data_IF_681662877311
#
_entry.id   IF_681662877311
#
_cell.length_a   1.000
_cell.length_b   1.000
_cell.length_c   1.000
_cell.angle_alpha   90.00
_cell.angle_beta   90.00
_cell.angle_gamma   90.00
#
_symmetry.space_group_name_H-M   'P 1'
#
loop_
_entity.id
_entity.type
_entity.pdbx_description
1 polymer ?
#
# COMPACT_ATOMS: atom_id res chain seq x y z
N UNK A 1 39.71 -14.67 14.30
CA UNK A 1 39.13 -14.10 15.42
C UNK A 1 39.05 -12.34 15.09
N UNK A 2 39.54 -11.75 14.80
CA UNK A 2 39.63 -10.17 15.14
C UNK A 2 39.46 -9.38 13.69
N UNK A 3 39.03 -10.47 12.79
CA UNK A 3 38.44 -9.75 11.40
C UNK A 3 36.84 -9.69 11.76
N UNK A 4 36.21 -10.76 12.80
CA UNK A 4 34.89 -10.79 12.88
C UNK A 4 33.82 -9.13 13.28
N UNK A 5 34.72 -9.38 15.24
CA UNK A 5 34.99 -7.98 15.53
C UNK A 5 34.34 -6.92 14.95
N UNK A 6 35.64 -6.58 13.91
CA UNK A 6 35.11 -5.04 13.66
C UNK A 6 33.75 -4.71 12.39
N UNK A 7 33.78 -6.05 12.11
CA UNK A 7 32.72 -6.47 10.98
C UNK A 7 31.30 -6.20 11.88
N UNK A 8 31.38 -6.88 13.13
CA UNK A 8 30.04 -6.35 14.02
C UNK A 8 29.75 -4.65 14.05
N UNK A 9 31.29 -4.45 15.04
CA UNK A 9 30.96 -3.08 15.18
C UNK A 9 30.33 -2.19 14.24
N UNK A 10 30.84 -2.64 12.88
CA UNK A 10 30.50 -1.48 12.04
C UNK A 10 29.09 -1.59 11.58
N UNK A 11 28.42 -2.80 11.63
CA UNK A 11 27.12 -3.65 11.22
C UNK A 11 26.29 -2.37 12.33
N UNK A 12 26.83 -2.82 13.70
CA UNK A 12 26.00 -2.51 14.75
C UNK A 12 25.86 -0.61 14.72
N UNK A 13 27.02 0.15 14.48
CA UNK A 13 26.92 1.26 14.35
C UNK A 13 26.13 2.25 13.26
N UNK A 14 25.92 1.33 11.40
CA UNK A 14 25.06 1.59 10.97
C UNK A 14 23.53 1.12 10.83
N UNK A 15 23.00 0.12 12.00
CA UNK A 15 22.24 0.29 12.23
C UNK A 15 21.43 0.91 13.55
N UNK A 16 22.66 1.65 13.85
CA UNK A 16 21.76 2.38 15.06
C UNK A 16 21.51 3.85 14.56
N UNK A 17 23.00 3.82 13.26
CA UNK A 17 22.22 5.58 12.31
C UNK A 17 21.72 5.53 11.66
N UNK A 18 21.09 4.67 11.03
CA UNK A 18 19.85 4.28 10.39
C UNK A 18 18.77 4.09 11.40
N UNK A 19 18.53 3.45 12.73
CA UNK A 19 17.50 3.48 13.57
C UNK A 19 17.27 5.12 14.15
N UNK A 20 18.52 5.89 14.47
CA UNK A 20 18.37 7.13 14.75
C UNK A 20 17.66 8.29 13.46
N UNK A 21 17.81 8.24 12.40
CA UNK A 21 17.77 8.73 11.18
C UNK A 21 16.28 8.44 11.06
N UNK A 22 15.41 7.25 11.54
CA UNK A 22 14.21 6.78 11.49
C UNK A 22 13.20 7.16 12.44
N UNK A 23 13.77 6.87 13.53
CA UNK A 23 13.14 7.62 14.96
C UNK A 23 13.45 9.18 15.25
N UNK A 24 14.44 9.74 14.61
CA UNK A 24 14.09 11.39 14.56
C UNK A 24 12.92 11.60 14.59
N UNK A 25 12.31 11.92 13.27
CA UNK A 25 11.49 12.85 12.83
C UNK A 25 9.95 12.60 13.54
N UNK A 26 9.91 10.97 14.02
CA UNK A 26 8.97 9.98 14.80
C UNK A 26 8.97 11.08 16.00
N UNK A 27 10.43 11.04 16.65
CA UNK A 27 10.03 12.26 17.84
C UNK A 27 10.07 13.25 17.65
N UNK A 28 9.97 13.94 16.56
CA UNK A 28 9.88 15.14 16.36
C UNK A 28 8.31 15.95 16.23
N UNK A 29 7.47 14.77 15.40
CA UNK A 29 6.25 14.64 14.84
C UNK A 29 5.50 14.36 16.62
N UNK A 30 6.12 13.72 17.31
CA UNK A 30 5.69 13.58 18.89
C UNK A 30 5.79 14.96 19.60
N UNK A 31 7.17 15.36 19.43
CA UNK A 31 7.13 16.51 20.24
C UNK A 31 6.10 17.64 19.51
N UNK A 32 6.31 18.06 18.24
CA UNK A 32 5.26 18.89 17.54
C UNK A 32 4.05 18.99 18.27
N UNK A 33 3.67 17.39 18.07
CA UNK A 33 1.98 17.38 18.44
C UNK A 33 1.50 17.26 20.07
N UNK A 34 2.36 17.35 21.02
CA UNK A 34 2.51 17.87 21.96
C UNK A 34 2.61 19.61 22.94
N UNK A 35 2.73 20.29 21.41
CA UNK A 35 2.96 21.85 21.76
C UNK A 35 1.72 22.42 21.88
N UNK A 36 1.51 23.14 22.65
CA UNK A 36 0.34 24.17 23.25
C UNK A 36 -0.06 25.22 21.79
N UNK A 37 -1.28 25.11 21.57
CA UNK A 37 -2.21 26.04 20.31
C UNK A 37 -1.63 27.56 20.75
N UNK A 38 -1.31 27.78 21.46
CA UNK A 38 -1.15 29.01 22.10
C UNK A 38 0.30 29.23 22.74
N UNK A 39 1.01 30.39 21.82
CA UNK A 39 2.42 30.69 22.57
C UNK A 39 2.57 30.87 23.84
N UNK A 40 1.41 31.92 23.82
CA UNK A 40 1.13 32.07 25.86
C UNK A 40 1.26 30.55 26.77
N UNK A 41 1.22 29.40 26.49
CA UNK A 41 1.14 28.69 27.35
C UNK A 41 2.16 27.96 27.55
N UNK A 42 2.62 28.17 28.46
CA UNK A 42 4.54 27.28 28.59
C UNK A 42 3.95 25.50 29.21
N UNK A 43 4.84 24.74 28.36
CA UNK A 43 4.33 23.42 28.95
C UNK A 43 3.86 22.37 27.57
N UNK A 44 3.95 20.87 27.58
CA UNK A 44 3.43 20.40 27.03
C UNK A 44 1.65 19.93 27.46
N UNK A 45 1.53 19.13 26.11
CA UNK A 45 -0.24 19.32 26.23
C UNK A 45 -0.53 18.30 25.04
N UNK A 46 -1.86 17.19 25.39
CA UNK A 46 -2.34 16.53 24.31
C UNK A 46 -3.55 16.73 24.35
N UNK A 47 -3.50 17.84 23.89
CA UNK A 47 -4.56 18.85 23.69
C UNK A 47 -4.79 18.42 22.18
N UNK A 48 -4.41 18.44 21.43
CA UNK A 48 -4.11 18.02 19.97
C UNK A 48 -4.60 16.37 19.71
N UNK A 49 -4.26 15.63 20.54
CA UNK A 49 -4.87 14.60 20.36
C UNK A 49 -6.08 13.71 21.28
N UNK A 50 -6.50 14.94 21.75
CA UNK A 50 -7.87 14.85 22.69
C UNK A 50 -8.64 14.99 21.35
N UNK A 51 -8.64 16.33 20.51
CA UNK A 51 -9.64 16.93 19.60
C UNK A 51 -10.05 15.92 18.35
N UNK A 52 -8.81 14.48 18.04
CA UNK A 52 -8.95 13.66 17.44
C UNK A 52 -10.45 13.09 17.09
N UNK A 53 -11.41 12.32 18.17
CA UNK A 53 -12.04 11.88 18.26
C UNK A 53 -13.29 12.59 17.71
N UNK A 54 -13.33 13.92 18.06
CA UNK A 54 -14.15 15.29 17.70
C UNK A 54 -14.53 15.32 16.34
N UNK A 55 -13.63 15.40 15.14
CA UNK A 55 -13.12 15.55 13.62
C UNK A 55 -14.26 14.65 13.31
N UNK A 56 -15.59 14.53 12.73
CA UNK A 56 -16.45 14.09 12.04
C UNK A 56 -16.20 13.63 10.33
N UNK A 57 -15.19 14.68 10.33
CA UNK A 57 -15.04 14.37 8.64
C UNK A 57 -13.67 13.36 8.52
N UNK A 58 -12.72 13.51 9.42
CA UNK A 58 -11.55 12.46 9.92
C UNK A 58 -11.87 11.52 10.05
N UNK A 59 -13.11 10.70 10.83
CA UNK A 59 -13.19 9.31 11.00
C UNK A 59 -13.94 9.03 9.57
N UNK A 60 -14.94 9.47 9.50
CA UNK A 60 -16.26 9.76 7.86
C UNK A 60 -14.94 9.39 6.59
N UNK A 61 -13.65 9.98 6.59
CA UNK A 61 -12.58 10.24 5.63
C UNK A 61 -11.31 8.66 5.61
N UNK A 62 -11.44 8.35 6.98
CA UNK A 62 -11.02 7.05 7.21
C UNK A 62 -11.52 6.00 6.71
N UNK A 63 -12.58 5.57 6.88
CA UNK A 63 -13.82 4.89 6.78
C UNK A 63 -14.52 4.41 5.10
N UNK A 64 -14.18 5.76 4.25
CA UNK A 64 -14.29 5.69 3.00
C UNK A 64 -12.77 5.54 2.48
N UNK A 65 -11.78 5.87 2.93
CA UNK A 65 -10.66 5.30 2.12
C UNK A 65 -10.61 3.99 2.77
N UNK A 66 -10.65 3.96 3.78
CA UNK A 66 -10.42 1.89 3.84
C UNK A 66 -11.13 1.10 2.57
N UNK A 67 -12.62 1.50 2.92
CA UNK A 67 -13.51 1.17 1.87
C UNK A 67 -12.76 1.07 0.36
N UNK A 68 -12.18 2.44 -0.15
CA UNK A 68 -12.04 2.04 -1.52
C UNK A 68 -10.33 1.24 -1.49
N UNK A 69 -9.53 1.17 -0.27
CA UNK A 69 -8.77 0.03 -0.54
C UNK A 69 -9.39 -1.24 -0.61
N UNK A 70 -10.29 -1.83 -0.37
CA UNK A 70 -10.59 -2.85 -0.39
C UNK A 70 -11.38 -3.20 -1.24
N UNK A 71 -11.89 -1.72 -2.11
CA UNK A 71 -12.48 -2.10 -3.13
C UNK A 71 -11.37 -2.41 -4.78
N UNK A 72 -10.33 -1.68 -4.06
CA UNK A 72 -9.27 -2.06 -4.99
C UNK A 72 -8.46 -3.70 -4.83
N UNK A 73 -8.26 -3.85 -3.43
CA UNK A 73 -7.87 -5.09 -3.03
C UNK A 73 -8.87 -6.21 -4.30
N UNK A 74 -10.10 -6.03 -4.01
CA UNK A 74 -11.38 -7.06 -4.39
C UNK A 74 -10.38 -7.08 -6.29
N UNK A 75 -10.68 -5.94 -6.97
CA UNK A 75 -10.26 -5.73 -8.77
C UNK A 75 -8.75 -6.53 -8.21
N UNK A 76 -7.61 -6.04 -7.91
CA UNK A 76 -6.79 -6.73 -7.98
C UNK A 76 -6.88 -8.29 -8.02
N UNK A 77 -7.82 -8.98 -6.86
CA UNK A 77 -7.89 -10.90 -6.84
C UNK A 77 -8.95 -10.96 -7.71
N UNK A 78 -9.61 -10.08 -8.53
CA UNK A 78 -10.70 -10.69 -9.80
C UNK A 78 -10.24 -10.30 -10.89
N UNK A 79 -9.63 -8.95 -11.36
CA UNK A 79 -9.17 -8.66 -12.65
C UNK A 79 -7.80 -9.16 -12.69
N UNK A 80 -7.02 -8.52 -11.76
CA UNK A 80 -5.46 -8.27 -12.00
C UNK A 80 -4.67 -9.85 -11.65
N UNK A 81 -5.03 -10.23 -11.16
CA UNK A 81 -4.70 -11.70 -10.68
C UNK A 81 -4.82 -12.79 -11.72
N UNK A 82 -6.05 -12.94 -12.17
CA UNK A 82 -6.23 -14.15 -13.12
C UNK A 82 -5.71 -13.95 -14.34
N UNK A 83 -5.58 -12.11 -14.95
CA UNK A 83 -4.91 -11.42 -16.10
C UNK A 83 -3.26 -12.39 -16.24
N UNK A 84 -3.04 -11.77 -14.79
CA UNK A 84 -1.21 -12.08 -14.88
C UNK A 84 -0.93 -13.55 -14.94
N UNK A 85 -2.02 -14.33 -14.63
CA UNK A 85 -1.47 -15.63 -14.52
C UNK A 85 -1.87 -16.25 -16.05
N UNK A 86 -3.04 -15.83 -16.68
CA UNK A 86 -3.36 -16.27 -18.13
C UNK A 86 -2.18 -15.90 -18.49
N UNK A 87 -1.56 -14.65 -18.74
CA UNK A 87 -0.84 -13.91 -19.61
C UNK A 87 0.40 -15.00 -19.69
N UNK A 88 0.80 -15.53 -18.21
CA UNK A 88 1.88 -16.18 -17.90
C UNK A 88 1.87 -17.53 -18.59
N UNK A 89 0.94 -17.82 -18.60
CA UNK A 89 0.32 -19.42 -18.68
C UNK A 89 0.17 -19.72 -20.19
N UNK A 90 -0.31 -18.68 -21.21
CA UNK A 90 -0.86 -18.88 -22.59
C UNK A 90 -0.06 -17.80 -23.26
N UNK A 91 0.65 -16.51 -22.91
CA UNK A 91 0.54 -15.51 -24.08
C UNK A 91 2.12 -15.04 -23.31
N UNK A 92 3.27 -16.36 -22.88
CA UNK A 92 4.57 -16.05 -22.47
C UNK A 92 5.37 -14.66 -23.32
N UNK A 93 4.69 -14.71 -24.69
CA UNK A 93 5.79 -13.69 -25.82
C UNK A 93 5.02 -12.43 -25.26
N UNK A 94 4.34 -12.25 -24.67
CA UNK A 94 3.39 -11.10 -24.57
C UNK A 94 3.57 -10.63 -23.36
N UNK A 95 4.29 -11.56 -22.41
CA UNK A 95 4.56 -11.02 -20.82
C UNK A 95 5.52 -9.31 -20.92
N UNK A 96 6.21 -9.62 -21.65
CA UNK A 96 7.10 -8.09 -21.65
C UNK A 96 6.56 -6.74 -22.02
N UNK A 97 5.30 -7.33 -22.96
CA UNK A 97 4.64 -6.01 -23.69
C UNK A 97 3.52 -5.58 -22.83
N UNK A 98 3.15 -6.64 -21.63
CA UNK A 98 2.18 -6.27 -20.69
C UNK A 98 2.96 -5.57 -19.75
N UNK A 99 3.51 -6.46 -19.09
CA UNK A 99 4.48 -5.55 -18.40
C UNK A 99 4.68 -3.57 -18.96
N UNK A 100 5.31 -3.96 -19.63
CA UNK A 100 5.10 -2.48 -20.29
C UNK A 100 4.06 -1.10 -19.84
N UNK A 101 2.84 -2.07 -20.69
CA UNK A 101 1.37 -1.71 -20.24
C UNK A 101 0.90 -1.27 -18.65
N UNK A 102 1.39 -2.24 -18.24
CA UNK A 102 1.40 -1.78 -16.43
C UNK A 102 2.25 -0.58 -16.14
N UNK A 103 3.32 -0.60 -16.30
CA UNK A 103 4.39 0.85 -16.43
C UNK A 103 3.93 2.07 -16.54
N UNK A 104 2.94 2.25 -17.42
CA UNK A 104 2.47 3.43 -18.30
C UNK A 104 1.82 4.70 -17.36
N UNK A 105 0.99 3.78 -16.43
CA UNK A 105 0.52 4.74 -15.28
C UNK A 105 1.70 5.66 -14.45
N UNK A 106 2.67 4.98 -14.19
CA UNK A 106 4.09 5.74 -13.74
C UNK A 106 4.65 6.44 -14.20
N UNK A 107 4.66 6.22 -15.74
CA UNK A 107 5.11 7.53 -16.53
C UNK A 107 4.36 8.98 -16.62
N UNK A 108 3.10 8.92 -16.22
CA UNK A 108 2.73 10.00 -16.39
C UNK A 108 1.98 10.56 -14.90
N UNK A 109 2.59 11.77 -15.23
CA UNK A 109 2.63 13.11 -14.21
C UNK A 109 0.93 13.25 -13.83
N UNK A 110 0.36 12.44 -12.21
CA UNK A 110 -1.13 13.03 -11.55
C UNK A 110 -1.20 13.83 -12.27
N UNK A 111 -1.08 15.35 -12.65
CA UNK A 111 -1.73 16.07 -12.69
C UNK A 111 -2.90 15.74 -14.37
N UNK A 112 -1.83 15.43 -15.41
CA UNK A 112 -2.21 14.71 -16.08
C UNK A 112 -3.29 14.06 -16.61
N UNK A 113 -2.93 12.59 -15.81
CA UNK A 113 -3.83 11.86 -15.79
C UNK A 113 -5.23 12.49 -14.90
N UNK A 114 -5.42 13.67 -13.71
CA UNK A 114 -6.67 14.02 -13.39
C UNK A 114 -7.54 14.81 -14.39
N UNK A 115 -6.65 15.56 -15.07
CA UNK A 115 -7.33 16.91 -16.61
C UNK A 115 -7.83 15.63 -17.33
N UNK A 116 -7.17 14.77 -17.68
CA UNK A 116 -8.06 13.46 -18.62
C UNK A 116 -9.36 12.79 -17.86
N UNK A 117 -9.36 12.48 -16.82
CA UNK A 117 -10.59 11.67 -16.15
C UNK A 117 -11.07 12.93 -15.50
N UNK A 118 -10.97 14.03 -15.57
CA UNK A 118 -11.87 15.00 -14.66
C UNK A 118 -13.56 14.82 -15.55
N UNK A 119 -13.75 14.78 -17.06
CA UNK A 119 -14.94 14.58 -17.36
C UNK A 119 -15.68 13.84 -16.96
N UNK A 120 -14.94 12.69 -16.99
CA UNK A 120 -15.52 11.30 -16.06
C UNK A 120 -16.17 11.33 -15.09
N UNK A 121 -14.92 11.91 -14.06
CA UNK A 121 -15.43 11.72 -12.85
C UNK A 121 -16.52 13.09 -12.57
N UNK A 122 -16.29 14.23 -13.26
CA UNK A 122 -17.58 14.86 -13.16
C UNK A 122 -18.88 14.46 -13.62
N UNK A 123 -18.94 13.88 -14.55
CA UNK A 123 -20.35 12.31 -14.91
C UNK A 123 -20.75 11.63 -14.00
N UNK A 124 -19.46 10.84 -13.56
CA UNK A 124 -19.98 10.07 -12.19
C UNK A 124 -20.50 10.64 -10.89
N UNK A 125 -20.15 11.93 -10.66
CA UNK A 125 -20.29 12.78 -9.29
C UNK A 125 -22.12 13.23 -9.56
N UNK A 126 -22.29 13.98 -10.96
CA UNK A 126 -23.88 14.04 -11.32
C UNK A 126 -24.42 13.05 -11.44
N UNK A 127 -23.94 11.85 -12.05
CA UNK A 127 -25.11 10.92 -12.12
C UNK A 127 -25.11 9.44 -11.30
N UNK A 128 -23.70 9.01 -10.87
CA UNK A 128 -23.53 7.96 -9.99
C UNK A 128 -24.17 8.44 -8.34
N UNK A 129 -22.56 9.03 -7.68
CA UNK A 129 -22.25 9.61 -6.60
C UNK A 129 -20.99 10.23 -6.60
N UNK A 130 -20.87 11.00 -5.91
CA UNK A 130 -19.61 12.28 -5.11
C UNK A 130 -19.11 10.89 -4.19
N UNK A 131 -18.94 10.06 -3.75
CA UNK A 131 -18.13 9.38 -2.63
C UNK A 131 -17.13 9.69 -2.99
N UNK A 132 -16.02 9.54 -2.69
CA UNK A 132 -14.77 9.09 -2.70
C UNK A 132 -14.15 7.90 -3.02
N UNK A 133 -15.00 6.79 -2.80
CA UNK A 133 -14.91 5.07 -3.29
C UNK A 133 -15.02 4.71 -4.61
N UNK A 134 -15.75 6.30 -5.49
CA UNK A 134 -15.42 6.04 -7.02
C UNK A 134 -13.37 6.44 -7.40
N UNK A 135 -13.09 7.15 -6.78
CA UNK A 135 -11.72 6.77 -6.83
C UNK A 135 -10.69 5.10 -6.90
N UNK A 136 -11.17 4.31 -6.48
CA UNK A 136 -10.54 3.09 -6.15
C UNK A 136 -10.76 2.39 -8.14
N UNK A 137 -11.25 3.13 -9.20
CA UNK A 137 -11.09 2.77 -10.06
C UNK A 137 -9.53 3.12 -10.63
N UNK A 138 -9.13 4.71 -10.26
CA UNK A 138 -8.38 4.69 -10.81
C UNK A 138 -7.19 4.44 -10.26
N UNK A 139 -7.22 4.15 -8.88
CA UNK A 139 -6.04 3.88 -7.71
C UNK A 139 -6.31 2.73 -8.02
N UNK A 140 -7.33 1.65 -8.88
CA UNK A 140 -6.36 0.19 -9.38
C UNK A 140 -5.31 0.62 -10.25
N UNK A 141 -5.67 1.51 -11.21
CA UNK A 141 -4.39 1.73 -12.04
C UNK A 141 -3.31 1.86 -11.96
N UNK A 142 -3.25 2.93 -11.00
CA UNK A 142 -2.16 3.02 -10.35
C UNK A 142 -1.57 2.23 -9.42
N UNK A 143 -2.05 1.42 -8.97
CA UNK A 143 -1.45 0.20 -8.30
C UNK A 143 -0.97 -1.02 -9.26
N UNK A 144 -1.31 -1.19 -10.58
CA UNK A 144 -1.30 -1.68 -11.61
C UNK A 144 0.08 -2.52 -11.89
N UNK A 145 1.32 -1.96 -11.63
CA UNK A 145 2.87 -1.50 -12.04
C UNK A 145 2.93 -2.77 -10.91
N UNK A 146 2.77 -2.07 -9.66
CA UNK A 146 3.16 -2.58 -8.41
C UNK A 146 2.85 -4.73 -8.10
N UNK A 147 1.93 -4.49 -7.90
CA UNK A 147 0.76 -5.85 -8.13
C UNK A 147 1.23 -6.34 -8.86
N UNK A 148 1.25 -6.09 -10.66
CA UNK A 148 2.19 -6.94 -11.31
C UNK A 148 3.33 -7.43 -11.37
N UNK A 149 4.05 -6.66 -10.97
CA UNK A 149 5.39 -6.90 -10.63
C UNK A 149 5.03 -8.25 -9.56
N UNK A 150 4.86 -8.04 -8.38
CA UNK A 150 4.63 -8.45 -7.50
C UNK A 150 4.29 -9.76 -7.47
N UNK A 151 3.20 -10.05 -8.52
CA UNK A 151 2.52 -11.34 -9.06
C UNK A 151 3.49 -12.30 -10.00
N UNK A 152 3.92 -11.18 -10.85
CA UNK A 152 4.81 -12.09 -12.02
C UNK A 152 6.27 -12.65 -11.42
N UNK A 153 6.85 -12.26 -10.19
CA UNK A 153 8.13 -12.58 -9.41
C UNK A 153 7.27 -13.90 -8.75
N UNK A 154 6.26 -13.95 -8.35
CA UNK A 154 6.00 -15.02 -7.09
C UNK A 154 5.41 -16.21 -8.58
N UNK A 155 4.75 -15.84 -9.77
CA UNK A 155 5.02 -17.02 -10.72
C UNK A 155 6.32 -17.55 -11.10
N UNK A 156 7.09 -16.64 -11.21
CA UNK A 156 8.65 -17.09 -12.19
C UNK A 156 8.98 -17.76 -10.52
N UNK A 157 9.21 -17.36 -9.87
CA UNK A 157 9.91 -18.54 -8.85
C UNK A 157 8.98 -19.58 -8.35
N UNK A 158 7.82 -19.75 -8.85
CA UNK A 158 6.80 -20.99 -8.30
C UNK A 158 7.05 -22.01 -9.79
N UNK A 159 7.75 -21.49 -10.72
CA UNK A 159 7.77 -22.60 -12.24
C UNK A 159 6.16 -23.17 -12.20
N UNK A 160 5.59 -21.91 -12.41
CA UNK A 160 3.61 -21.68 -12.66
C UNK A 160 3.72 -23.20 -13.99
N UNK A 161 4.27 -22.84 -14.71
CA UNK A 161 4.06 -23.93 -16.44
C UNK A 161 4.23 -25.45 -15.67
N UNK A 162 5.64 -26.18 -14.97
CA UNK A 162 5.46 -27.31 -14.23
C UNK A 162 4.04 -27.36 -13.65
N UNK A 163 4.17 -26.89 -12.58
CA UNK A 163 2.76 -26.77 -11.69
C UNK A 163 1.35 -27.18 -12.47
N UNK A 164 1.03 -26.30 -13.86
CA UNK A 164 -0.06 -26.05 -14.26
C UNK A 164 -0.10 -27.51 -15.18
N UNK A 165 1.03 -27.82 -15.56
CA UNK A 165 0.92 -29.08 -16.74
C UNK A 165 0.99 -30.45 -15.74
N UNK A 166 1.30 -30.31 -14.38
CA UNK A 166 1.10 -31.73 -13.49
C UNK A 166 -0.13 -31.57 -13.41
N UNK A 167 -0.70 -30.23 -12.93
CA UNK A 167 -2.46 -30.41 -12.42
C UNK A 167 -3.06 -31.10 -13.63
N UNK A 168 -2.68 -30.67 -14.64
CA UNK A 168 -3.52 -30.97 -16.17
C UNK A 168 -3.56 -32.80 -16.56
N UNK A 169 -2.23 -33.04 -16.23
CA UNK A 169 -2.00 -34.70 -16.04
C UNK A 169 -2.65 -35.56 -15.55
N UNK A 170 -2.88 -34.77 -13.58
CA UNK A 170 -4.14 -35.39 -12.98
C UNK A 170 -5.09 -35.27 -12.88
N UNK A 171 -5.91 -34.66 -14.53
CA UNK A 171 -6.87 -34.55 -14.67
C UNK A 171 -7.79 -33.12 -13.89
N UNK A 172 -7.02 -32.63 -13.60
CA UNK A 172 -7.63 -31.04 -12.51
C UNK A 172 -8.45 -30.27 -13.45
N UNK A 173 -9.36 -29.70 -13.76
CA UNK A 173 -10.17 -28.62 -14.78
C UNK A 173 -9.48 -27.16 -14.35
N UNK A 174 -9.33 -26.36 -15.32
CA UNK A 174 -9.08 -25.33 -15.56
C UNK A 174 -9.48 -24.63 -13.92
N UNK A 175 -10.70 -24.47 -13.58
CA UNK A 175 -11.06 -23.58 -12.09
C UNK A 175 -10.42 -24.45 -10.85
N UNK A 176 -10.52 -25.76 -10.80
CA UNK A 176 -9.85 -26.29 -9.98
C UNK A 176 -8.21 -26.30 -9.78
N UNK A 177 -7.62 -26.56 -10.98
CA UNK A 177 -5.49 -25.49 -11.47
C UNK A 177 -6.08 -24.30 -10.39
N UNK A 178 -6.48 -23.07 -10.82
CA UNK A 178 -6.63 -22.22 -10.40
C UNK A 178 -6.45 -22.19 -8.79
N UNK A 179 -7.66 -22.79 -8.46
CA UNK A 179 -8.08 -22.40 -6.86
C UNK A 179 -6.93 -22.99 -5.93
N UNK A 180 -6.85 -24.92 -6.70
CA UNK A 180 -6.22 -25.63 -5.78
C UNK A 180 -5.32 -25.33 -5.72
N UNK A 181 -4.07 -25.02 -6.92
CA UNK A 181 -2.65 -25.17 -7.10
C UNK A 181 -2.19 -23.54 -7.43
N UNK A 182 -2.72 -22.91 -8.29
CA UNK A 182 -2.17 -21.82 -8.54
C UNK A 182 -2.37 -19.86 -7.60
N UNK A 183 -4.16 -20.31 -7.02
CA UNK A 183 -3.51 -19.12 -5.76
C UNK A 183 -3.19 -19.52 -4.75
N UNK A 184 -3.23 -20.68 -4.26
CA UNK A 184 -2.54 -20.83 -3.05
C UNK A 184 -0.72 -20.55 -2.81
N UNK A 185 0.18 -20.79 -4.21
CA UNK A 185 1.18 -20.61 -4.32
C UNK A 185 1.94 -19.22 -4.90
N UNK A 186 0.55 -18.21 -5.10
CA UNK A 186 1.00 -16.97 -5.53
C UNK A 186 0.47 -16.12 -4.10
N UNK A 187 -0.02 -16.82 -2.92
CA UNK A 187 -0.07 -16.04 -1.82
C UNK A 187 0.18 -14.76 -1.33
N UNK A 188 1.64 -15.09 -1.59
CA UNK A 188 2.67 -13.74 -0.70
C UNK A 188 3.06 -12.73 -1.79
N UNK A 189 2.80 -13.31 -3.02
CA UNK A 189 2.72 -12.25 -4.58
C UNK A 189 1.06 -11.40 -4.10
N UNK A 190 0.29 -12.00 -3.74
CA UNK A 190 -0.77 -11.53 -3.75
C UNK A 190 -0.50 -10.14 -2.39
N UNK A 191 -0.01 -10.94 -1.11
CA UNK A 191 -0.29 -10.54 0.44
C UNK A 191 0.75 -9.00 -0.29
N UNK A 192 2.01 -9.46 -0.78
CA UNK A 192 2.72 -7.81 -1.21
C UNK A 192 2.08 -6.81 -2.05
N UNK A 193 1.72 -7.25 -2.81
CA UNK A 193 0.49 -6.32 -4.00
C UNK A 193 -0.60 -6.03 -3.08
N UNK A 194 -1.28 -6.30 -1.88
CA UNK A 194 -2.50 -6.05 -1.32
C UNK A 194 -2.00 -5.18 -0.35
N UNK A 195 -1.00 -5.24 -0.07
CA UNK A 195 -0.26 -4.38 1.00
C UNK A 195 0.38 -3.23 0.50
N UNK A 196 1.01 -3.18 -0.79
CA UNK A 196 1.32 -2.28 -1.86
C UNK A 196 -0.27 -1.31 -2.06
N UNK A 197 -1.08 -1.76 -2.24
CA UNK A 197 -2.13 -1.20 -2.71
C UNK A 197 -2.96 -0.59 -1.51
N UNK A 198 -3.02 -0.87 -0.38
CA UNK A 198 -3.54 -0.49 0.73
C UNK A 198 -2.79 0.53 1.23
N UNK A 199 -1.05 0.89 1.08
CA UNK A 199 0.09 1.68 1.61
C UNK A 199 -0.77 2.83 0.41
N UNK A 200 -0.69 2.67 -0.51
CA UNK A 200 -1.13 3.74 -1.60
C UNK A 200 -2.46 4.29 -2.01
N UNK A 201 -3.42 3.46 -1.43
CA UNK A 201 -4.43 3.95 -1.29
C UNK A 201 -4.81 5.21 -0.03
N UNK A 202 -4.18 4.72 1.14
CA UNK A 202 -4.46 5.35 1.92
C UNK A 202 -3.31 6.50 1.87
N UNK A 203 -2.43 6.47 1.29
CA UNK A 203 -1.12 7.38 1.44
C UNK A 203 -1.64 8.51 -0.19
N UNK A 204 -2.21 8.30 -0.94
CA UNK A 204 -2.30 9.19 -2.13
C UNK A 204 -3.42 10.45 -1.62
N UNK A 205 -2.77 11.98 -1.93
CA UNK A 205 -3.54 12.59 -2.03
C UNK A 205 -3.78 13.89 -3.16
N UNK A 206 -2.79 13.28 -4.10
CA UNK A 206 -2.75 14.35 -5.51
C UNK A 206 -4.39 14.06 -6.27
N UNK A 207 -4.67 13.31 -6.47
CA UNK A 207 -6.04 12.71 -7.27
C UNK A 207 -6.63 13.06 -6.95
N UNK A 208 -7.15 12.59 -5.18
CA UNK A 208 -8.09 13.03 -4.46
C UNK A 208 -8.64 14.45 -4.75
N UNK A 209 -7.09 15.18 -3.63
CA UNK A 209 -7.33 16.81 -3.93
C UNK A 209 -7.45 17.36 -5.14
N UNK A 210 -6.55 16.97 -6.39
CA UNK A 210 -7.65 17.94 -7.49
C UNK A 210 -8.67 17.48 -7.92
N UNK A 211 -9.65 16.30 -7.64
CA UNK A 211 -10.69 16.11 -7.96
C UNK A 211 -12.11 16.48 -6.66
N UNK A 212 -11.30 17.32 -5.84
CA UNK A 212 -11.74 17.58 -4.44
C UNK A 212 -12.88 16.58 -3.69
N UNK A 213 -12.00 15.28 -3.89
CA UNK A 213 -12.46 13.98 -2.82
C UNK A 213 -11.82 14.47 -1.92
N UNK A 214 -12.99 14.21 -0.39
CA UNK A 214 -12.25 14.11 0.83
C UNK A 214 -12.22 12.40 1.44
N UNK A 215 -10.20 12.72 0.72
CA UNK A 215 -9.89 11.01 1.48
C UNK A 215 -9.67 11.71 2.67
N UNK A 216 -8.76 10.37 3.03
CA UNK A 216 -8.10 10.51 4.46
C UNK A 216 -6.99 11.35 4.51
N UNK A 217 -6.28 11.40 3.52
CA UNK A 217 -4.59 12.69 3.42
C UNK A 217 -5.05 14.13 3.06
N UNK A 218 -6.52 13.82 2.48
CA UNK A 218 -6.97 15.66 2.12
C UNK A 218 -7.61 16.03 2.94
N UNK A 219 -7.93 15.23 3.85
CA UNK A 219 -8.88 15.43 5.69
C UNK A 219 -7.38 15.83 6.16
N UNK A 220 -6.59 15.54 6.38
CA UNK A 220 -5.43 15.57 7.32
C UNK A 220 -4.84 17.18 6.69
N UNK A 221 -4.62 16.99 5.34
CA UNK A 221 -4.15 18.12 4.51
C UNK A 221 -5.14 19.59 4.83
N UNK A 222 -6.38 19.61 4.92
CA UNK A 222 -7.16 20.30 5.82
C UNK A 222 -7.05 21.07 6.78
N UNK A 223 -7.17 19.75 8.04
CA UNK A 223 -6.97 19.71 9.06
C UNK A 223 -5.17 20.98 9.45
N UNK A 224 -4.15 20.25 8.70
CA UNK A 224 -3.41 20.56 8.72
C UNK A 224 -3.10 22.54 8.71
N UNK A 225 -3.72 23.19 7.65
CA UNK A 225 -4.02 24.53 7.41
C UNK A 225 -4.68 25.02 8.57
N UNK A 226 -5.57 24.48 9.47
CA UNK A 226 -6.37 25.31 10.65
C UNK A 226 -5.59 24.91 11.62
N UNK A 227 -4.89 23.60 12.36
CA UNK A 227 -4.40 23.01 13.31
C UNK A 227 -2.85 22.33 12.85
N UNK A 228 -1.72 22.72 12.94
CA UNK A 228 -0.72 22.09 12.68
C UNK A 228 -0.62 20.86 13.39
N UNK A 229 -0.64 21.16 14.74
CA UNK A 229 -0.22 19.85 16.12
C UNK A 229 -1.61 18.88 15.65
N UNK A 230 -2.87 18.68 15.62
CA UNK A 230 -3.91 18.11 15.14
C UNK A 230 -3.43 16.94 14.16
N UNK A 231 -3.08 17.89 12.85
CA UNK A 231 -2.70 17.02 11.87
C UNK A 231 -1.37 16.41 12.09
N UNK A 232 -0.34 17.07 12.61
CA UNK A 232 0.87 15.94 13.28
C UNK A 232 0.37 14.68 13.82
N UNK A 233 -0.63 15.45 14.86
CA UNK A 233 -0.69 14.52 15.80
C UNK A 233 -1.48 12.94 15.56
N UNK A 234 -2.74 13.01 13.83
CA UNK A 234 -3.20 12.11 13.43
C UNK A 234 -2.43 11.37 12.37
N UNK A 235 -1.05 11.83 12.05
CA UNK A 235 -0.67 11.73 11.09
C UNK A 235 0.58 10.61 12.22
N UNK A 236 0.82 10.92 12.68
CA UNK A 236 1.65 10.00 14.26
C UNK A 236 1.04 8.68 14.53
N UNK A 237 -0.44 9.13 14.84
CA UNK A 237 -1.38 7.97 15.21
C UNK A 237 -1.49 7.02 14.17
N UNK A 238 -1.56 7.74 13.12
CA UNK A 238 -1.56 6.59 11.87
C UNK A 238 -0.45 5.61 11.48
N UNK A 239 0.69 6.37 11.47
CA UNK A 239 2.09 5.77 11.30
C UNK A 239 2.32 4.74 12.65
N UNK A 240 1.78 5.27 13.54
CA UNK A 240 1.83 4.35 14.89
C UNK A 240 0.97 2.89 15.17
N UNK A 241 -0.19 3.55 14.51
CA UNK A 241 -1.28 2.21 14.47
C UNK A 241 -0.89 1.28 13.01
N UNK A 242 -0.19 2.03 11.87
CA UNK A 242 0.23 0.85 10.90
C UNK A 242 1.27 0.13 11.30
N UNK A 243 2.12 0.47 12.18
CA UNK A 243 3.55 0.05 12.32
C UNK A 243 2.79 -1.21 13.77
N UNK A 244 2.01 -0.82 14.67
CA UNK A 244 1.65 -1.74 15.71
C UNK A 244 0.62 -3.13 14.38
N UNK A 245 0.13 -2.99 13.87
CA UNK A 245 -0.44 -3.73 12.82
C UNK A 245 0.42 -4.92 12.08
N UNK A 246 1.61 -4.34 11.82
CA UNK A 246 2.84 -4.76 10.85
C UNK A 246 3.58 -5.51 11.96
N UNK A 247 3.14 -5.42 13.36
CA UNK A 247 4.08 -6.10 14.50
C UNK A 247 3.23 -7.01 14.98
N UNK A 248 2.36 -7.16 14.81
CA UNK A 248 1.06 -8.14 15.28
C UNK A 248 0.97 -9.08 13.90
N UNK A 249 1.75 -9.05 12.73
CA UNK A 249 1.47 -10.20 11.87
C UNK A 249 2.41 -11.06 11.72
N UNK A 250 2.31 -12.54 12.37
CA UNK A 250 3.43 -13.38 13.06
C UNK A 250 4.64 -13.78 12.01
N UNK A 251 5.38 -13.17 12.74
CA UNK A 251 7.05 -13.19 11.50
C UNK A 251 7.24 -14.84 11.35
N UNK A 252 6.35 -15.58 11.95
CA UNK A 252 6.80 -16.86 11.83
C UNK A 252 7.07 -17.94 11.07
N UNK A 253 6.67 -17.28 9.95
CA UNK A 253 6.79 -17.85 8.36
C UNK A 253 7.96 -17.41 7.64
N UNK A 254 8.32 -15.94 7.79
CA UNK A 254 9.27 -15.41 7.05
C UNK A 254 10.67 -15.78 7.43
N UNK A 255 10.80 -16.18 8.34
CA UNK A 255 12.09 -16.37 9.44
C UNK A 255 12.55 -18.28 8.58
N UNK A 256 11.77 -18.31 8.57
CA UNK A 256 12.31 -20.16 8.17
C UNK A 256 12.21 -20.37 6.82
N UNK A 257 11.57 -19.63 5.94
CA UNK A 257 12.05 -19.33 4.02
C UNK A 257 13.27 -19.15 3.72
N UNK A 258 13.92 -17.98 4.55
CA UNK A 258 14.99 -17.11 4.87
C UNK A 258 16.12 -18.50 4.89
N UNK A 259 15.64 -19.37 5.92
CA UNK A 259 17.32 -19.94 6.85
C UNK A 259 17.17 -21.47 6.18
N UNK A 260 15.72 -21.71 5.51
CA UNK A 260 15.92 -22.77 4.18
C UNK A 260 16.85 -22.49 3.09
N UNK A 261 16.68 -21.58 2.13
CA UNK A 261 17.59 -21.07 1.46
C UNK A 261 19.29 -20.89 1.47
N UNK A 262 19.82 -20.65 2.71
CA UNK A 262 21.03 -20.70 3.17
C UNK A 262 21.45 -21.92 3.48
N UNK A 263 20.97 -23.16 3.30
CA UNK A 263 21.58 -24.40 3.20
C UNK A 263 21.29 -24.94 2.19
N UNK A 264 21.08 -25.03 1.60
CA UNK A 264 20.64 -25.41 -0.25
C UNK A 264 21.67 -25.25 -1.01
#
# INVERSE_FOLDING_TARGET
>A
MKRTWKVNTWRYFIIGLVGLYLLLPLYSMFDFSTKPFTFFQKGRTLAAWKVIPSQPDLIISIVRSLASAAIVMFLILVLIVPTVVWVHLKLPKLKRVVELICLIPLAIPAIVIVVGIAPLYRWISIHITESPITLSLVYSMLILPYTYRSLSAALDAADIHTLAEAARTLGASTTRMMAGVIMPTLRTGILNGSFIAIALVLGEYTISNLLNYKTFQVVIAQIGRTSGNVAVAVSLASILFVLALLLLIPQKKMAKEVLDVDVA
#
